data_IF_354952237308
#
_entry.id   IF_354952237308
#
_cell.length_a   1.000
_cell.length_b   1.000
_cell.length_c   1.000
_cell.angle_alpha   90.00
_cell.angle_beta   90.00
_cell.angle_gamma   90.00
#
_symmetry.space_group_name_H-M   'P 1'
#
loop_
_entity.id
_entity.type
_entity.pdbx_description
1 polymer ?
#
# COMPACT_ATOMS: atom_id res chain seq x y z
N UNK A 1 -12.95 2.95 5.39
CA UNK A 1 -13.78 1.75 6.11
C UNK A 1 -15.36 2.42 6.28
N UNK A 2 -15.65 3.25 5.56
CA UNK A 2 -17.09 4.49 5.55
C UNK A 2 -16.99 4.72 4.32
N UNK A 3 -16.24 4.82 3.84
CA UNK A 3 -15.93 4.89 2.02
C UNK A 3 -15.42 4.64 1.07
N UNK A 4 -14.63 3.24 1.65
CA UNK A 4 -14.74 2.69 -0.07
C UNK A 4 -15.70 1.60 -0.21
N UNK A 5 -17.06 2.01 0.15
CA UNK A 5 -18.45 1.21 -0.26
C UNK A 5 -19.16 2.46 -0.86
N UNK A 6 -18.40 3.68 -1.79
CA UNK A 6 -18.78 4.26 -2.30
C UNK A 6 -18.37 3.58 -4.03
N UNK A 7 -19.63 2.91 -4.64
CA UNK A 7 -19.65 2.24 -5.57
C UNK A 7 -20.00 3.47 -6.84
N UNK A 8 -18.57 3.75 -7.68
CA UNK A 8 -18.70 3.85 -8.80
C UNK A 8 -18.86 2.58 -9.71
N UNK A 9 -19.27 1.57 -9.82
CA UNK A 9 -18.96 0.58 -10.51
C UNK A 9 -18.64 -0.91 -9.88
N UNK A 10 -17.93 -2.04 -10.36
CA UNK A 10 -17.84 -3.43 -9.37
C UNK A 10 -16.44 -2.94 -9.37
N UNK A 11 -15.49 -2.14 -9.62
CA UNK A 11 -14.70 -2.17 -8.54
C UNK A 11 -14.50 -0.44 -8.10
N UNK A 12 -14.02 -0.41 -6.58
CA UNK A 12 -13.89 0.78 -5.72
C UNK A 12 -12.72 1.42 -5.84
N UNK A 13 -12.77 2.84 -5.95
CA UNK A 13 -10.83 3.54 -6.16
C UNK A 13 -10.33 3.18 -5.91
N UNK A 14 -10.12 2.58 -4.45
CA UNK A 14 -9.19 1.34 -3.66
C UNK A 14 -8.65 0.62 -4.73
N UNK A 15 -9.33 -0.14 -5.32
CA UNK A 15 -9.05 -1.43 -6.13
C UNK A 15 -8.59 -0.67 -7.21
N UNK A 16 -8.77 0.14 -7.97
CA UNK A 16 -8.14 1.05 -8.99
C UNK A 16 -6.42 1.52 -8.49
N UNK A 17 -6.16 2.05 -6.89
CA UNK A 17 -5.10 2.71 -7.13
C UNK A 17 -4.20 1.12 -6.57
N UNK A 18 -4.62 0.25 -5.47
CA UNK A 18 -4.43 -0.66 -5.46
C UNK A 18 -3.69 -1.75 -6.77
N UNK A 19 -4.19 -2.06 -7.51
CA UNK A 19 -4.08 -2.49 -9.05
C UNK A 19 -2.83 -1.65 -9.55
N UNK A 20 -2.87 -0.33 -9.62
CA UNK A 20 -1.84 0.31 -9.99
C UNK A 20 -0.98 0.48 -9.19
N UNK A 21 -0.75 0.28 -7.63
CA UNK A 21 0.12 0.08 -7.01
C UNK A 21 0.68 -0.99 -7.38
N UNK A 22 0.63 -2.14 -7.99
CA UNK A 22 0.50 -3.91 -7.80
C UNK A 22 1.60 -3.72 -9.55
N UNK A 23 1.10 -3.05 -10.21
CA UNK A 23 1.82 -2.98 -11.72
C UNK A 23 2.89 -2.51 -11.35
N UNK A 24 2.86 -0.98 -10.91
CA UNK A 24 4.23 -0.30 -10.18
C UNK A 24 5.44 -1.37 -9.38
N UNK A 25 4.49 -2.08 -8.68
CA UNK A 25 5.55 -2.77 -7.96
C UNK A 25 5.94 -4.13 -9.01
N UNK A 26 5.23 -4.74 -10.17
CA UNK A 26 5.44 -5.99 -10.93
C UNK A 26 6.77 -5.17 -11.54
N UNK A 27 6.68 -3.55 -12.31
CA UNK A 27 7.54 -2.97 -12.98
C UNK A 27 9.09 -2.88 -12.58
N UNK A 28 9.06 -2.04 -11.39
CA UNK A 28 9.90 -1.97 -10.51
C UNK A 28 11.10 -3.60 -10.16
N UNK A 29 10.33 -4.85 -9.22
CA UNK A 29 11.04 -5.87 -9.27
C UNK A 29 11.62 -6.40 -10.53
N UNK A 30 10.86 -6.08 -11.66
CA UNK A 30 11.59 -6.49 -13.07
C UNK A 30 12.67 -5.92 -13.50
N UNK A 31 12.77 -4.35 -13.08
CA UNK A 31 13.99 -3.75 -13.67
C UNK A 31 14.89 -4.31 -12.22
N UNK A 32 15.11 -5.12 -11.36
CA UNK A 32 15.72 -5.45 -10.19
C UNK A 32 15.75 -4.37 -9.38
N UNK A 33 14.77 -3.76 -8.73
CA UNK A 33 15.01 -2.84 -7.99
C UNK A 33 13.89 -3.80 -7.07
N UNK A 34 14.10 -3.53 -5.24
CA UNK A 34 13.44 -4.15 -4.68
C UNK A 34 12.09 -3.34 -3.79
N UNK A 35 11.10 -4.35 -3.81
CA UNK A 35 10.20 -3.32 -3.27
C UNK A 35 9.51 -4.29 -1.90
N UNK A 36 9.01 -3.30 -1.15
CA UNK A 36 8.51 -3.29 0.30
C UNK A 36 6.69 -2.84 0.04
N UNK A 37 6.15 -3.05 0.98
CA UNK A 37 4.52 -2.32 1.53
C UNK A 37 4.57 -1.58 2.81
N UNK A 38 3.82 -1.38 3.41
CA UNK A 38 3.69 -0.42 4.87
C UNK A 38 2.30 -0.41 4.70
N UNK A 39 1.13 -0.58 5.26
CA UNK A 39 -0.44 -0.48 5.40
C UNK A 39 -0.20 0.63 7.30
N UNK A 40 -1.58 0.98 6.52
CA UNK A 40 -1.84 2.24 7.78
C UNK A 40 -3.30 2.02 7.69
N UNK A 41 -3.94 3.06 9.09
CA UNK A 41 -5.62 2.98 8.90
C UNK A 41 -5.84 2.03 8.78
N UNK A 42 -5.76 1.09 9.10
CA UNK A 42 -6.14 -0.12 9.46
C UNK A 42 -6.13 -0.86 10.65
N UNK A 43 -6.87 -1.93 11.15
CA UNK A 43 -6.71 -2.67 12.40
C UNK A 43 -5.38 -3.63 12.76
N UNK A 44 -5.14 -3.97 11.70
CA UNK A 44 -3.42 -4.02 11.77
C UNK A 44 -2.86 -3.73 10.30
N UNK A 45 -1.83 -3.17 11.06
CA UNK A 45 -0.65 -2.68 10.07
C UNK A 45 0.65 -3.94 10.05
N UNK A 46 0.64 -3.50 8.33
CA UNK A 46 1.28 -4.62 8.04
C UNK A 46 2.96 -3.62 7.50
N UNK A 47 3.92 -4.64 7.61
CA UNK A 47 5.42 -4.14 6.99
C UNK A 47 6.15 -5.25 6.21
N UNK A 48 5.87 -5.27 5.18
CA UNK A 48 7.12 -6.16 3.91
C UNK A 48 8.01 -5.29 3.65
N UNK A 49 9.58 -5.61 4.38
CA UNK A 49 10.83 -5.20 4.13
C UNK A 49 11.04 -5.44 2.07
N UNK A 50 11.49 -4.32 1.45
CA UNK A 50 12.25 -4.23 0.55
C UNK A 50 12.64 -5.54 0.43
N UNK A 51 12.47 -6.24 -0.77
CA UNK A 51 12.63 -7.67 -1.58
C UNK A 51 12.99 -7.45 -3.11
N UNK A 52 14.17 -8.14 -3.45
CA UNK A 52 14.04 -7.99 -4.83
C UNK A 52 13.67 -9.50 -5.48
N UNK A 53 13.55 -9.74 -6.88
CA UNK A 53 13.06 -10.80 -7.67
C UNK A 53 11.23 -11.04 -7.61
N UNK A 54 11.12 -11.68 -8.84
CA UNK A 54 9.42 -11.58 -8.94
C UNK A 54 8.79 -12.65 -7.92
N UNK A 55 8.75 -13.30 -7.19
CA UNK A 55 8.72 -13.83 -5.87
C UNK A 55 7.91 -12.92 -4.95
N UNK A 56 8.37 -11.53 -4.55
CA UNK A 56 8.53 -11.15 -3.99
C UNK A 56 7.00 -10.05 -4.58
N UNK A 57 6.54 -10.23 -5.71
CA UNK A 57 4.79 -9.40 -6.65
C UNK A 57 3.96 -10.55 -5.30
N UNK A 58 3.85 -12.10 -5.04
CA UNK A 58 3.17 -12.80 -4.39
C UNK A 58 2.95 -12.52 -3.35
N UNK A 59 3.93 -12.13 -2.73
CA UNK A 59 4.32 -11.74 -0.76
C UNK A 59 3.04 -10.35 -0.63
N UNK A 60 3.75 -9.55 -2.21
CA UNK A 60 2.64 -8.22 -1.85
C UNK A 60 1.47 -8.18 -2.12
N UNK A 61 1.35 -9.57 -3.30
CA UNK A 61 -0.57 -9.93 -3.69
C UNK A 61 -1.21 -10.04 -2.24
N UNK A 62 -0.40 -11.30 -1.17
CA UNK A 62 -1.32 -11.98 -0.53
C UNK A 62 -1.57 -10.82 0.25
N UNK A 63 -0.61 -9.94 0.42
CA UNK A 63 -0.32 -8.86 2.02
C UNK A 63 -1.50 -8.26 1.52
N UNK A 64 -2.28 -7.30 0.31
CA UNK A 64 -3.05 -6.44 0.07
C UNK A 64 -4.03 -7.48 -0.36
N UNK A 65 -4.46 -8.71 -0.53
CA UNK A 65 -5.81 -9.23 -0.99
C UNK A 65 -6.71 -9.41 -0.01
N UNK A 66 -6.81 -8.73 1.57
CA UNK A 66 -7.66 -8.88 2.55
C UNK A 66 -7.78 -7.34 3.81
N UNK A 67 -6.68 -6.45 2.07
CA UNK A 67 -6.54 -5.17 3.15
C UNK A 67 -8.36 -4.33 2.59
N UNK A 68 -9.05 -4.19 3.84
CA UNK A 68 -10.64 -3.65 3.50
C UNK A 68 -9.93 -2.32 4.37
N UNK A 69 -10.83 -1.48 3.72
CA UNK A 69 -10.75 -0.11 4.49
C UNK A 69 -11.39 -0.19 5.46
N UNK A 70 -10.61 0.81 6.36
CA UNK A 70 -11.50 0.63 7.97
C UNK A 70 -11.71 2.62 8.53
N UNK A 71 -12.49 2.55 8.80
CA UNK A 71 -13.29 4.22 9.41
C UNK A 71 -12.40 4.50 10.19
N UNK A 72 -10.82 4.14 10.19
CA UNK A 72 -10.27 4.93 11.16
C UNK A 72 -9.88 5.68 10.57
N UNK A 73 -9.12 7.13 11.13
CA UNK A 73 -8.26 8.19 10.46
C UNK A 73 -7.18 7.51 10.43
N UNK A 74 -7.24 8.31 9.00
CA UNK A 74 -5.52 7.66 8.33
C UNK A 74 -4.54 9.19 9.64
N UNK A 75 -3.87 8.56 9.98
CA UNK A 75 -2.68 9.52 10.58
C UNK A 75 -1.47 9.33 10.01
N UNK A 76 -1.40 10.62 9.06
CA UNK A 76 0.03 10.21 7.73
C UNK A 76 1.32 10.50 8.90
N UNK A 77 0.96 11.12 10.06
CA UNK A 77 2.38 11.29 10.98
C UNK A 77 3.24 10.37 11.33
N UNK A 78 1.92 9.37 12.10
CA UNK A 78 2.72 7.85 12.67
C UNK A 78 2.65 7.25 11.57
N UNK A 79 2.24 7.41 10.60
CA UNK A 79 2.36 6.34 9.43
C UNK A 79 4.00 6.28 8.93
N UNK A 80 4.61 8.18 8.83
CA UNK A 80 5.83 8.08 8.13
C UNK A 80 6.65 7.92 9.45
N UNK A 81 6.22 8.63 10.73
CA UNK A 81 7.55 7.61 11.84
C UNK A 81 7.85 6.10 11.36
N UNK A 82 6.64 5.96 11.51
CA UNK A 82 6.46 4.36 11.37
C UNK A 82 7.66 3.61 9.91
N UNK A 83 7.45 4.30 8.94
CA UNK A 83 8.15 4.16 7.97
C UNK A 83 9.54 4.29 8.33
N UNK A 84 9.96 5.69 8.57
CA UNK A 84 11.88 6.62 8.79
C UNK A 84 12.15 5.44 9.62
N UNK A 85 11.09 4.80 10.69
CA UNK A 85 11.91 3.90 11.63
C UNK A 85 12.88 2.68 11.39
N UNK A 86 11.91 2.13 10.33
CA UNK A 86 12.82 1.30 9.22
C UNK A 86 13.42 1.08 8.17
N UNK A 87 12.55 1.88 6.88
CA UNK A 87 13.57 2.11 6.09
C UNK A 87 14.61 3.28 6.15
N UNK A 88 15.28 2.94 6.48
CA UNK A 88 17.14 3.51 6.39
C UNK A 88 17.98 4.16 5.03
N UNK A 89 17.69 3.31 4.27
CA UNK A 89 18.22 4.12 3.09
C UNK A 89 17.16 4.56 2.13
N UNK A 90 18.16 5.27 1.29
CA UNK A 90 16.79 6.24 0.39
C UNK A 90 16.12 5.39 -0.59
N UNK A 91 14.92 5.76 -0.48
CA UNK A 91 13.70 4.65 -1.35
C UNK A 91 12.85 5.83 -1.71
N UNK A 92 12.21 5.48 -3.10
CA UNK A 92 11.19 6.25 -3.46
C UNK A 92 9.97 5.83 -2.50
N UNK A 93 9.34 6.74 -2.41
CA UNK A 93 8.49 5.96 -1.01
C UNK A 93 6.87 6.82 -2.16
N UNK A 94 6.05 5.58 -2.32
CA UNK A 94 4.91 6.20 -3.23
C UNK A 94 3.79 5.29 -2.12
N UNK A 95 2.93 6.78 -1.46
CA UNK A 95 1.75 7.20 -0.15
C UNK A 95 0.76 6.67 -1.32
N UNK A 96 -0.52 5.90 -1.20
CA UNK A 96 -1.39 5.20 -1.71
C UNK A 96 -2.38 5.90 -0.90
N UNK A 97 -3.42 6.91 -0.90
CA UNK A 97 -4.22 7.10 0.15
C UNK A 97 -5.45 7.43 -0.87
N UNK A 98 -6.69 7.43 -0.31
CA UNK A 98 -8.03 8.15 -0.91
C UNK A 98 -8.12 9.19 0.45
N UNK A 99 -7.45 10.19 -0.60
CA UNK A 99 -7.71 11.60 0.47
C UNK A 99 -9.23 11.97 -0.43
N UNK A 100 -9.87 11.83 -0.20
CA UNK A 100 -11.29 12.74 -0.47
C UNK A 100 -11.16 14.00 0.46
N UNK A 101 -10.86 15.23 -0.47
CA UNK A 101 -10.84 16.93 0.25
C UNK A 101 -12.39 16.19 0.54
N UNK A 102 -12.39 17.83 1.27
CA UNK A 102 -14.38 17.82 1.96
C UNK A 102 -14.88 18.55 0.37
#
# INVERSE_FOLDING_TARGET
GRRMRSQDGELSHFDHALNASLLLSYVALRQGDAVGLLTFAGEHSRFLPPVKGPAQLNVLLNAVYDLHSTQQPADFAAAADALLSRQRRRALVVLVSNLRDE
#
